data_IF_850057501433
#
_entry.id   IF_850057501433
#
_cell.length_a   1.000
_cell.length_b   1.000
_cell.length_c   1.000
_cell.angle_alpha   90.00
_cell.angle_beta   90.00
_cell.angle_gamma   90.00
#
_symmetry.space_group_name_H-M   'P 1'
#
loop_
_entity.id
_entity.type
_entity.pdbx_description
1 polymer ?
#
# COMPACT_ATOMS: atom_id res chain seq x y z
N UNK A 1 8.50 15.73 -16.58
CA UNK A 1 9.82 16.08 -15.31
C UNK A 1 9.28 15.30 -14.27
N UNK A 2 10.50 14.72 -13.62
CA UNK A 2 10.35 13.91 -12.42
C UNK A 2 10.02 14.37 -10.97
N UNK A 3 8.77 13.97 -10.67
CA UNK A 3 8.16 14.63 -8.93
C UNK A 3 9.39 13.85 -8.24
N UNK A 4 10.20 15.42 -8.04
CA UNK A 4 11.07 15.32 -7.07
C UNK A 4 10.59 14.67 -5.51
N UNK A 5 11.38 13.45 -5.04
CA UNK A 5 11.40 12.86 -4.36
C UNK A 5 11.81 14.63 -3.01
N UNK A 6 11.40 15.12 -2.75
CA UNK A 6 11.95 16.26 -1.83
C UNK A 6 11.70 16.07 -0.30
N UNK A 7 12.71 15.89 0.40
CA UNK A 7 12.79 15.67 2.06
C UNK A 7 12.55 17.10 2.35
N UNK A 8 10.65 16.68 2.03
CA UNK A 8 10.26 18.46 3.06
C UNK A 8 10.09 18.63 4.41
N UNK A 9 10.56 20.06 4.84
CA UNK A 9 11.08 20.19 6.27
C UNK A 9 9.02 19.99 7.09
N UNK A 10 9.32 20.00 8.09
CA UNK A 10 8.06 19.87 8.58
C UNK A 10 7.11 21.11 8.40
N UNK A 11 5.79 21.25 8.48
CA UNK A 11 4.57 21.95 9.07
C UNK A 11 3.57 20.53 9.16
N UNK A 12 4.09 19.79 10.24
CA UNK A 12 3.04 18.46 10.76
C UNK A 12 2.85 17.17 10.52
N UNK A 13 2.99 17.03 8.80
CA UNK A 13 3.14 16.08 8.50
C UNK A 13 4.11 14.82 8.95
N UNK A 14 3.79 13.59 9.01
CA UNK A 14 4.94 12.32 8.35
C UNK A 14 5.98 12.51 8.19
N UNK A 15 7.14 12.96 8.45
CA UNK A 15 8.58 12.57 7.65
C UNK A 15 8.83 11.80 7.19
N UNK A 16 8.84 11.10 5.97
CA UNK A 16 9.63 9.68 5.36
C UNK A 16 10.72 9.84 4.86
N UNK A 17 11.86 8.93 5.67
CA UNK A 17 12.78 8.71 5.87
C UNK A 17 13.61 7.77 4.95
N UNK A 18 14.61 7.37 4.34
CA UNK A 18 14.83 6.29 3.93
C UNK A 18 14.72 5.12 4.50
N UNK A 19 15.13 4.94 5.72
CA UNK A 19 15.13 3.74 6.27
C UNK A 19 13.60 3.48 6.39
N UNK A 20 12.72 4.05 6.56
CA UNK A 20 11.07 3.47 6.51
C UNK A 20 11.02 2.13 5.96
N UNK A 21 11.57 1.68 4.69
CA UNK A 21 11.40 0.74 4.58
C UNK A 21 12.23 -1.04 5.12
N UNK A 22 12.84 -0.66 5.55
CA UNK A 22 13.37 -1.23 6.31
C UNK A 22 12.64 -1.43 7.64
N UNK A 23 12.43 -0.64 8.48
CA UNK A 23 11.87 -0.12 9.70
C UNK A 23 10.11 -0.81 9.71
N UNK A 24 9.29 -0.20 8.80
CA UNK A 24 8.28 -0.96 8.44
C UNK A 24 8.10 -2.33 8.68
N UNK A 25 9.31 -2.73 7.53
CA UNK A 25 9.29 -4.19 7.55
C UNK A 25 9.30 -4.98 8.87
N UNK A 26 10.16 -4.64 9.70
CA UNK A 26 10.82 -4.70 11.28
C UNK A 26 9.76 -4.64 12.03
N UNK A 27 8.64 -3.26 12.37
CA UNK A 27 8.00 -3.33 12.68
C UNK A 27 6.80 -4.26 12.80
N UNK A 28 6.12 -4.85 11.43
CA UNK A 28 5.24 -5.93 11.02
C UNK A 28 6.08 -6.97 11.94
N UNK A 29 7.16 -7.05 11.51
CA UNK A 29 7.66 -8.72 12.25
C UNK A 29 7.69 -8.67 14.06
N UNK A 30 7.83 -7.56 14.13
CA UNK A 30 7.93 -7.58 15.64
C UNK A 30 6.34 -7.29 16.50
N UNK A 31 5.25 -6.81 15.65
CA UNK A 31 4.09 -7.14 16.02
C UNK A 31 3.86 -8.34 15.64
N UNK A 32 4.10 -9.14 14.89
CA UNK A 32 3.96 -10.64 14.27
C UNK A 32 3.92 -11.62 15.77
N UNK A 33 4.88 -11.16 15.89
CA UNK A 33 5.80 -11.67 17.40
C UNK A 33 5.27 -12.09 18.26
N UNK A 34 5.03 -10.73 18.60
CA UNK A 34 4.58 -10.24 20.10
C UNK A 34 2.74 -10.78 20.09
N UNK A 35 2.14 -10.71 18.86
CA UNK A 35 0.79 -11.12 18.64
C UNK A 35 0.82 -12.63 19.07
N UNK A 36 1.85 -13.51 18.06
CA UNK A 36 2.07 -14.78 18.29
C UNK A 36 2.63 -15.28 20.08
N UNK A 37 2.91 -14.73 20.70
CA UNK A 37 3.03 -14.64 21.81
C UNK A 37 1.79 -14.94 22.79
N UNK A 38 1.49 -13.24 22.74
CA UNK A 38 -0.34 -13.30 23.24
C UNK A 38 -0.98 -14.52 22.91
N UNK A 39 -1.39 -14.96 21.93
CA UNK A 39 -2.36 -16.08 21.64
C UNK A 39 -1.55 -17.83 22.20
N UNK A 40 -0.37 -17.75 22.09
CA UNK A 40 0.33 -18.68 22.88
C UNK A 40 -0.03 -18.76 24.82
N UNK A 41 0.42 -17.52 25.02
CA UNK A 41 0.16 -17.23 26.58
C UNK A 41 -1.06 -17.48 27.30
N UNK A 42 -2.06 -17.04 26.37
CA UNK A 42 -3.58 -16.83 26.57
C UNK A 42 -4.63 -18.15 26.12
N UNK A 43 -3.92 -19.30 25.75
CA UNK A 43 -4.60 -20.03 24.72
C UNK A 43 -5.41 -19.79 23.33
N UNK A 44 -5.13 -18.31 23.28
CA UNK A 44 -6.25 -18.22 21.98
C UNK A 44 -5.98 -17.99 20.60
N UNK A 45 -7.53 -18.06 19.73
CA UNK A 45 -6.85 -18.47 18.37
C UNK A 45 -6.20 -16.71 17.98
N UNK A 46 -5.46 -17.38 16.80
CA UNK A 46 -4.52 -16.27 16.10
C UNK A 46 -5.00 -14.99 16.06
N UNK A 47 -4.40 -14.45 16.72
CA UNK A 47 -4.86 -12.87 16.56
C UNK A 47 -4.46 -12.13 14.93
N UNK A 48 -5.42 -11.67 14.34
CA UNK A 48 -5.11 -10.98 12.75
C UNK A 48 -3.58 -9.85 12.77
N UNK A 49 -3.26 -9.74 12.06
CA UNK A 49 -2.26 -8.89 11.68
C UNK A 49 -2.63 -8.39 10.03
N UNK A 50 -3.16 -7.05 9.60
CA UNK A 50 -3.79 -6.66 8.67
C UNK A 50 -3.01 -5.18 8.70
N UNK A 51 -2.69 -4.68 6.99
CA UNK A 51 -2.00 -3.38 7.21
C UNK A 51 -3.33 -2.93 5.32
N UNK A 52 -3.21 -1.67 5.51
CA UNK A 52 -3.87 -0.73 4.43
C UNK A 52 -2.82 -0.37 3.73
N UNK A 53 -2.75 -0.26 2.43
CA UNK A 53 -1.72 -0.51 1.72
C UNK A 53 -1.88 0.54 0.27
N UNK A 54 -0.81 1.21 0.00
CA UNK A 54 -1.35 1.97 -1.16
C UNK A 54 -1.23 1.39 -2.70
N UNK A 55 -2.14 1.83 -3.33
CA UNK A 55 -2.14 1.58 -4.57
C UNK A 55 -1.71 1.83 -5.72
N UNK A 56 -0.34 2.93 -5.28
CA UNK A 56 0.32 3.43 -6.01
C UNK A 56 1.46 2.59 -6.69
N UNK A 57 2.41 2.86 -7.91
CA UNK A 57 3.47 1.69 -7.86
C UNK A 57 4.91 2.59 -7.48
N UNK A 58 4.41 3.61 -7.35
CA UNK A 58 5.63 4.39 -6.89
C UNK A 58 5.65 4.44 -4.90
N UNK A 59 4.81 3.59 -4.04
CA UNK A 59 4.82 3.72 -2.95
C UNK A 59 5.02 2.28 -2.88
N UNK A 60 4.15 1.19 -3.78
CA UNK A 60 4.41 -0.26 -3.82
C UNK A 60 5.92 -0.53 -3.76
N UNK A 61 6.63 -0.16 -4.46
CA UNK A 61 8.45 0.64 -5.03
C UNK A 61 9.20 0.39 -3.85
N UNK A 62 8.23 1.39 -2.65
CA UNK A 62 8.96 1.02 -1.07
C UNK A 62 8.99 0.15 -0.57
N UNK A 63 8.03 -0.49 -0.69
CA UNK A 63 7.71 -1.81 0.35
C UNK A 63 8.50 -2.71 -0.24
N UNK A 64 8.70 -3.58 1.32
CA UNK A 64 9.52 -4.76 1.19
C UNK A 64 8.11 -6.13 0.93
N UNK A 65 7.57 -6.06 -0.34
CA UNK A 65 6.32 -6.85 -0.11
C UNK A 65 6.52 -8.01 -0.33
N UNK A 66 7.13 -8.80 -0.35
CA UNK A 66 7.54 -10.37 -0.38
C UNK A 66 7.99 -10.72 1.30
N UNK A 67 8.49 -9.74 2.17
CA UNK A 67 8.79 -9.87 3.26
C UNK A 67 7.57 -9.63 3.75
N UNK A 68 6.62 -8.36 4.17
CA UNK A 68 5.90 -7.92 4.80
C UNK A 68 4.51 -8.90 4.56
N UNK A 69 3.98 -9.76 2.88
CA UNK A 69 3.37 -10.56 2.90
C UNK A 69 3.64 -12.01 3.29
N UNK A 70 5.02 -12.38 4.46
CA UNK A 70 4.92 -13.52 4.92
C UNK A 70 4.55 -13.18 6.40
N UNK A 71 4.32 -11.85 6.87
CA UNK A 71 4.15 -11.54 8.57
C UNK A 71 2.20 -10.94 8.24
N UNK A 72 1.69 -10.56 7.79
CA UNK A 72 0.38 -9.99 7.29
C UNK A 72 -0.21 -11.00 6.96
N UNK A 73 -1.31 -11.32 7.58
CA UNK A 73 -2.66 -12.30 7.28
C UNK A 73 -3.41 -11.74 5.70
N UNK A 74 -3.50 -10.41 6.04
CA UNK A 74 -4.09 -9.34 5.06
C UNK A 74 -3.40 -8.23 4.32
N UNK A 75 -3.43 -8.17 2.87
CA UNK A 75 -2.73 -6.78 2.59
C UNK A 75 -4.09 -6.36 1.73
N UNK A 76 -4.59 -5.04 2.38
CA UNK A 76 -6.05 -4.22 2.12
C UNK A 76 -5.44 -3.13 1.19
N UNK A 77 -5.36 -3.49 0.30
CA UNK A 77 -4.87 -2.22 -0.86
C UNK A 77 -6.08 -1.55 -1.07
N UNK A 78 -5.58 -0.41 -1.01
CA UNK A 78 -6.67 0.62 -1.35
C UNK A 78 -6.38 1.36 -2.14
N UNK A 79 -7.27 0.69 -3.02
CA UNK A 79 -8.11 0.88 -4.65
C UNK A 79 -8.92 1.98 -5.20
N UNK A 80 -8.57 3.30 -4.45
CA UNK A 80 -9.23 4.08 -4.91
C UNK A 80 -8.22 5.78 -4.31
N UNK A 81 -9.19 6.58 -4.54
CA UNK A 81 -8.24 8.59 -4.34
C UNK A 81 -7.33 8.25 -5.26
N UNK A 82 -7.71 7.63 -6.63
CA UNK A 82 -6.48 7.60 -7.83
C UNK A 82 -6.64 9.25 -8.17
N UNK A 83 -7.48 9.86 -7.97
CA UNK A 83 -7.97 11.05 -8.47
C UNK A 83 -8.92 11.96 -7.84
N UNK A 84 -8.87 12.90 -7.61
CA UNK A 84 -9.77 13.90 -7.13
C UNK A 84 -9.64 15.61 -6.95
N UNK A 85 -10.40 15.92 -5.95
CA UNK A 85 -10.03 17.74 -5.78
C UNK A 85 -8.78 18.22 -5.76
N UNK A 86 -7.50 17.16 -5.36
CA UNK A 86 -6.18 18.17 -5.09
C UNK A 86 -5.35 18.71 -6.18
N UNK A 87 -6.14 17.50 -7.18
CA UNK A 87 -5.80 18.28 -8.81
C UNK A 87 -6.12 19.37 -9.79
N UNK A 88 -5.94 20.62 -8.83
CA UNK A 88 -6.56 21.71 -8.96
C UNK A 88 -6.89 22.39 -10.51
N UNK A 89 -6.10 21.70 -11.40
CA UNK A 89 -6.10 21.95 -12.32
C UNK A 89 -6.63 20.73 -14.24
N UNK A 90 -7.16 20.09 -13.03
CA UNK A 90 -7.61 18.85 -13.68
C UNK A 90 -6.63 18.04 -14.38
N UNK A 91 -7.32 17.25 -15.90
CA UNK A 91 -8.35 16.75 -15.94
C UNK A 91 -9.28 15.75 -14.70
N UNK A 92 -10.25 15.67 -14.81
CA UNK A 92 -11.01 15.10 -13.84
C UNK A 92 -10.77 13.91 -14.39
N UNK A 93 -11.06 12.46 -13.41
CA UNK A 93 -10.42 11.27 -14.10
C UNK A 93 -11.60 10.03 -13.03
N UNK A 94 -11.54 9.16 -13.12
CA UNK A 94 -12.02 7.81 -12.41
C UNK A 94 -10.85 7.86 -10.87
N UNK A 95 -11.87 7.88 -10.23
CA UNK A 95 -11.02 7.84 -8.40
C UNK A 95 -10.66 6.13 -8.34
N UNK A 96 -11.43 5.32 -8.59
CA UNK A 96 -10.99 4.01 -8.56
C UNK A 96 -11.42 3.30 -9.69
N UNK A 97 -11.02 3.21 -10.46
CA UNK A 97 -11.00 2.36 -11.88
C UNK A 97 -10.56 0.44 -11.86
N UNK A 98 -11.16 0.26 -12.36
CA UNK A 98 -11.11 -1.34 -12.50
C UNK A 98 -9.76 -1.94 -13.29
N UNK A 99 -9.90 -1.15 -14.23
CA UNK A 99 -9.19 -1.26 -15.93
C UNK A 99 -8.50 0.14 -16.10
N UNK A 100 -7.50 0.77 -16.31
CA UNK A 100 -6.81 1.95 -16.99
C UNK A 100 -7.59 2.17 -18.12
N UNK A 101 -8.03 3.36 -18.05
CA UNK A 101 -8.64 4.38 -19.18
C UNK A 101 -7.82 4.56 -20.52
N UNK A 102 -7.99 4.18 -21.64
CA UNK A 102 -7.19 4.56 -22.88
C UNK A 102 -7.14 5.96 -23.34
N UNK A 103 -8.11 6.98 -22.22
CA UNK A 103 -8.06 7.94 -22.56
C UNK A 103 -7.05 8.60 -21.54
N UNK A 104 -6.68 8.28 -20.77
CA UNK A 104 -6.01 8.90 -19.69
C UNK A 104 -4.39 8.81 -19.98
N UNK A 105 -3.93 10.07 -20.18
CA UNK A 105 -2.47 9.82 -19.68
C UNK A 105 -1.45 9.03 -19.09
N UNK A 106 -0.86 8.36 -20.21
CA UNK A 106 -0.20 7.04 -19.26
C UNK A 106 1.31 6.96 -18.14
N UNK A 107 1.26 8.57 -17.96
CA UNK A 107 2.16 8.79 -16.34
C UNK A 107 1.16 8.84 -15.55
N UNK A 108 -0.21 8.90 -15.53
CA UNK A 108 -0.96 9.34 -14.18
C UNK A 108 -2.05 8.00 -14.04
N UNK A 109 -1.73 6.92 -14.96
CA UNK A 109 -2.66 5.86 -15.06
C UNK A 109 -2.65 4.78 -13.66
N UNK A 110 -3.37 4.87 -12.68
CA UNK A 110 -3.14 4.05 -11.80
C UNK A 110 -4.78 3.27 -11.73
N UNK A 111 -4.93 1.86 -11.27
CA UNK A 111 -6.00 1.30 -11.95
C UNK A 111 -6.10 0.09 -10.89
N UNK A 112 -6.88 -0.54 -9.88
CA UNK A 112 -7.05 -1.63 -9.26
C UNK A 112 -6.45 -2.85 -9.73
N UNK A 113 -6.57 -3.06 -11.21
CA UNK A 113 -5.69 -4.44 -12.36
C UNK A 113 -4.21 -3.61 -11.89
N UNK A 114 -3.70 -2.65 -12.20
CA UNK A 114 -2.35 -2.80 -12.12
C UNK A 114 -1.87 -2.60 -10.85
N UNK A 115 -2.56 -2.09 -9.55
CA UNK A 115 -1.99 -2.46 -8.64
C UNK A 115 -1.93 -3.69 -7.76
N UNK A 116 -2.86 -4.19 -8.22
CA UNK A 116 -2.75 -5.63 -7.78
C UNK A 116 -1.57 -6.74 -8.56
N UNK A 117 -1.78 -6.21 -9.91
CA UNK A 117 -0.65 -6.67 -10.59
C UNK A 117 0.80 -6.04 -10.02
N UNK A 118 0.83 -5.56 -9.71
CA UNK A 118 1.97 -4.80 -9.35
C UNK A 118 2.47 -5.30 -7.82
N UNK A 119 1.91 -5.96 -6.78
CA UNK A 119 1.68 -6.48 -5.60
C UNK A 119 1.80 -7.64 -5.68
N UNK A 120 1.50 -8.51 -7.02
CA UNK A 120 2.18 -9.75 -7.38
C UNK A 120 3.29 -9.80 -7.97
N UNK A 121 3.66 -9.04 -8.92
CA UNK A 121 4.95 -8.85 -9.72
C UNK A 121 5.97 -8.70 -8.35
N UNK A 122 5.90 -7.89 -7.16
CA UNK A 122 6.41 -7.85 -6.15
C UNK A 122 6.60 -9.08 -5.27
N UNK A 123 5.95 -9.74 -5.20
CA UNK A 123 6.16 -11.37 -4.37
C UNK A 123 4.77 -11.40 -3.16
N UNK A 124 3.78 -10.41 -3.65
CA UNK A 124 2.79 -10.70 -2.64
C UNK A 124 2.08 -12.44 -2.58
N UNK A 125 1.60 -12.87 -1.29
CA UNK A 125 0.93 -14.05 -1.74
C UNK A 125 -1.04 -13.49 -2.12
N UNK A 126 -1.03 -14.01 -3.53
CA UNK A 126 -2.68 -13.57 -3.82
C UNK A 126 -3.60 -14.11 -2.77
N UNK A 127 -3.73 -14.73 -2.42
CA UNK A 127 -4.75 -15.36 -1.20
C UNK A 127 -4.96 -13.85 -0.25
N UNK A 128 -3.86 -13.37 0.17
CA UNK A 128 -3.71 -12.40 1.44
C UNK A 128 -3.97 -11.05 0.77
N UNK A 129 -4.06 -10.62 -0.74
CA UNK A 129 -4.78 -9.59 -1.46
C UNK A 129 -5.80 -9.35 -1.34
N UNK A 130 -6.38 -7.99 -0.81
CA UNK A 130 -7.80 -7.25 -0.39
C UNK A 130 -8.11 -6.51 -0.93
N UNK A 131 -8.79 -6.28 -2.58
CA UNK A 131 -9.17 -4.94 -3.16
C UNK A 131 -10.13 -4.07 -2.35
N UNK A 132 -9.97 -3.08 -2.46
CA UNK A 132 -10.21 -2.09 -1.82
C UNK A 132 -11.83 -1.18 -2.84
N UNK A 133 -12.73 -1.31 -1.57
CA UNK A 133 -13.74 -0.38 -3.03
C UNK A 133 -14.19 0.89 -2.19
N UNK A 134 -14.63 2.33 -2.89
CA UNK A 134 -14.78 3.43 -1.84
C UNK A 134 -16.70 2.99 -1.77
N UNK A 135 -17.52 3.93 -1.20
CA UNK A 135 -18.80 3.49 -1.38
C UNK A 135 -18.99 5.53 -0.97
#
# INVERSE_FOLDING_TARGET
AAAGNSATTSTGGPTARPEDTANFTSLLGGFRHQLDQVSDETDSEHYLLTAALSASPSKIGLLQVQKISKVLDQLNVMDYDFHGPWEATGPTNFQSELFTSPQEPAANQVSVDQSINNYLAAGADRHKLIVGVPF
#
